data_IF_279702379697
#
_entry.id   IF_279702379697
#
_cell.length_a   1.000
_cell.length_b   1.000
_cell.length_c   1.000
_cell.angle_alpha   90.00
_cell.angle_beta   90.00
_cell.angle_gamma   90.00
#
_symmetry.space_group_name_H-M   'P 1'
#
loop_
_entity.id
_entity.type
_entity.pdbx_description
1 polymer ?
#
# COMPACT_ATOMS: atom_id res chain seq x y z
N UNK A 1 20.69 2.66 14.59
CA UNK A 1 19.30 3.57 15.10
C UNK A 1 19.01 4.96 13.87
N UNK A 2 17.88 4.49 13.21
CA UNK A 2 17.13 5.99 12.59
C UNK A 2 16.32 6.79 13.61
N UNK A 3 17.27 7.53 14.68
CA UNK A 3 16.36 9.14 15.19
C UNK A 3 15.71 9.61 13.88
N UNK A 4 14.05 9.27 14.66
CA UNK A 4 12.90 10.12 13.98
C UNK A 4 12.92 11.54 14.61
N UNK A 5 14.33 12.37 14.57
CA UNK A 5 14.18 13.75 15.23
C UNK A 5 12.83 14.45 14.59
N UNK A 6 12.40 14.69 14.99
CA UNK A 6 11.27 16.09 14.61
C UNK A 6 12.00 17.39 14.17
N UNK A 7 12.19 17.78 13.40
CA UNK A 7 12.77 19.02 13.15
C UNK A 7 11.55 19.49 12.06
N UNK A 8 10.28 20.57 12.60
CA UNK A 8 9.73 21.19 11.58
C UNK A 8 10.66 22.23 10.38
N UNK A 9 10.90 21.97 9.10
CA UNK A 9 11.69 22.30 8.51
C UNK A 9 12.61 21.38 7.34
N UNK A 10 12.12 21.49 6.09
CA UNK A 10 12.54 20.76 5.12
C UNK A 10 11.70 18.92 4.63
N UNK A 11 10.41 19.25 4.77
CA UNK A 11 10.05 17.70 4.71
C UNK A 11 10.09 16.88 4.04
N UNK A 12 10.78 15.87 4.00
CA UNK A 12 10.98 14.45 3.43
C UNK A 12 9.58 13.89 2.66
N UNK A 13 9.20 14.14 1.43
CA UNK A 13 8.12 14.39 0.53
C UNK A 13 8.05 12.61 -0.12
N UNK A 14 6.85 11.91 0.69
CA UNK A 14 6.55 11.07 0.29
C UNK A 14 5.69 10.86 -0.69
N UNK A 15 5.44 9.53 -1.08
CA UNK A 15 4.81 9.35 -2.53
C UNK A 15 3.71 7.97 -2.35
N UNK A 16 2.58 7.99 -2.32
CA UNK A 16 1.66 6.95 -2.27
C UNK A 16 1.24 6.90 -4.01
N UNK A 17 0.85 5.44 -4.56
CA UNK A 17 0.35 5.38 -5.61
C UNK A 17 -0.76 4.46 -5.58
N UNK A 18 -1.61 4.62 -6.64
CA UNK A 18 -2.65 4.00 -6.68
C UNK A 18 -2.89 3.64 -8.24
N UNK A 19 -4.38 3.24 -8.44
CA UNK A 19 -4.91 3.39 -9.80
C UNK A 19 -5.99 4.25 -9.95
N UNK A 20 -6.32 4.40 -11.35
CA UNK A 20 -7.52 5.00 -11.70
C UNK A 20 -7.95 5.02 -13.08
N UNK A 21 -9.40 5.03 -13.11
CA UNK A 21 -10.02 4.77 -14.37
C UNK A 21 -9.24 6.03 -15.71
N UNK A 22 -8.10 5.90 -16.61
CA UNK A 22 -7.91 6.64 -17.05
C UNK A 22 -9.17 7.31 -18.37
N UNK A 23 -8.81 8.45 -19.46
CA UNK A 23 -9.89 8.51 -20.63
C UNK A 23 -9.63 7.72 -21.10
N UNK A 24 -11.11 7.85 -21.68
CA UNK A 24 -11.33 6.59 -23.04
C UNK A 24 -10.08 6.66 -24.30
N UNK A 25 -9.98 5.42 -24.93
CA UNK A 25 -8.59 5.40 -25.73
C UNK A 25 -10.10 5.62 -26.70
N UNK A 26 -9.39 7.33 -27.48
CA UNK A 26 -9.90 7.83 -29.06
C UNK A 26 -8.83 7.15 -29.50
N UNK A 27 -9.56 5.93 -30.32
CA UNK A 27 -8.19 5.16 -30.86
C UNK A 27 -9.53 4.43 -31.90
N UNK A 28 -8.92 3.56 -33.41
CA UNK A 28 -9.50 2.92 -34.11
C UNK A 28 -9.92 1.48 -34.08
N UNK A 29 -8.96 1.37 -32.51
CA UNK A 29 -9.87 0.08 -32.07
C UNK A 29 -10.94 0.12 -30.83
N UNK A 30 -12.17 0.29 -31.34
CA UNK A 30 -13.47 0.85 -29.99
C UNK A 30 -14.20 -1.04 -30.30
N UNK A 31 -13.31 -1.57 -29.15
CA UNK A 31 -14.45 -2.97 -28.60
C UNK A 31 -15.92 -2.83 -28.27
N UNK A 32 -16.76 -3.19 -28.81
CA UNK A 32 -18.22 -2.80 -28.34
C UNK A 32 -18.33 -2.90 -26.68
N UNK A 33 -19.31 -1.87 -26.48
CA UNK A 33 -19.36 -1.65 -24.51
C UNK A 33 -20.18 -3.22 -24.52
N UNK A 34 -19.24 -3.73 -23.64
CA UNK A 34 -19.82 -4.85 -22.91
C UNK A 34 -19.74 -4.42 -21.54
N UNK A 35 -21.01 -4.96 -20.93
CA UNK A 35 -21.62 -4.20 -19.73
C UNK A 35 -20.23 -4.89 -18.09
N UNK A 36 -20.66 -4.20 -17.07
CA UNK A 36 -19.58 -4.46 -16.10
C UNK A 36 -19.10 -3.02 -15.87
N UNK A 37 -19.86 -2.26 -15.04
CA UNK A 37 -19.04 -0.65 -14.43
C UNK A 37 -18.79 -1.46 -13.68
N UNK A 38 -17.50 -1.36 -12.97
CA UNK A 38 -16.56 -1.45 -11.99
C UNK A 38 -16.75 0.06 -11.14
N UNK A 39 -17.89 0.09 -10.21
CA UNK A 39 -17.95 0.99 -9.59
C UNK A 39 -16.42 0.81 -8.42
N UNK A 40 -15.59 1.52 -8.44
CA UNK A 40 -14.29 1.81 -8.19
C UNK A 40 -14.11 3.30 -8.33
N UNK A 41 -14.90 4.06 -6.47
CA UNK A 41 -15.53 5.24 -6.71
C UNK A 41 -14.09 5.82 -5.61
N UNK A 42 -13.35 5.33 -5.28
CA UNK A 42 -12.14 5.75 -4.42
C UNK A 42 -10.65 5.12 -4.28
N UNK A 43 -10.02 5.76 -5.24
CA UNK A 43 -8.95 6.04 -5.64
C UNK A 43 -8.36 7.31 -5.46
N UNK A 44 -6.69 6.73 -5.22
CA UNK A 44 -5.79 7.88 -4.98
C UNK A 44 -6.52 9.95 -5.08
N UNK A 45 -6.89 10.49 -3.75
CA UNK A 45 -7.84 11.47 -3.62
C UNK A 45 -6.76 12.87 -4.04
N UNK A 46 -7.28 13.87 -4.95
CA UNK A 46 -6.33 14.85 -5.53
C UNK A 46 -5.06 14.17 -6.08
N UNK A 47 -5.16 13.06 -6.51
CA UNK A 47 -3.49 12.48 -7.12
C UNK A 47 -3.32 12.64 -9.06
N UNK A 48 -1.96 12.73 -8.95
CA UNK A 48 -1.80 13.07 -10.54
C UNK A 48 -1.23 11.40 -11.68
N UNK A 49 -1.43 11.48 -12.38
CA UNK A 49 -1.26 9.88 -13.65
C UNK A 49 0.28 10.10 -13.44
N UNK A 50 0.99 9.07 -12.74
CA UNK A 50 2.24 8.36 -12.90
C UNK A 50 2.85 8.42 -14.07
N UNK A 51 4.33 9.09 -14.26
CA UNK A 51 4.35 9.20 -15.71
C UNK A 51 5.09 7.38 -15.88
N UNK A 52 5.58 7.31 -17.20
CA UNK A 52 5.72 5.85 -17.64
C UNK A 52 7.52 6.37 -17.25
N UNK A 53 7.88 4.93 -16.17
CA UNK A 53 9.17 4.20 -15.50
C UNK A 53 9.44 5.52 -14.17
N UNK A 54 8.33 6.02 -14.07
CA UNK A 54 8.62 6.52 -12.38
C UNK A 54 7.86 5.86 -11.50
N UNK A 55 7.46 4.74 -11.89
CA UNK A 55 7.12 3.67 -10.69
C UNK A 55 7.98 2.37 -11.17
N UNK A 56 9.73 2.26 -10.84
CA UNK A 56 10.36 1.42 -11.89
C UNK A 56 9.80 -0.11 -11.80
N UNK A 57 9.22 -0.32 -10.30
CA UNK A 57 9.17 -1.48 -9.63
C UNK A 57 6.87 -1.83 -9.23
N UNK A 58 6.76 -2.40 -10.44
CA UNK A 58 5.25 -3.05 -9.99
C UNK A 58 5.43 -4.44 -10.17
N UNK A 59 4.78 -5.42 -9.25
CA UNK A 59 4.57 -6.86 -9.09
C UNK A 59 3.23 -7.20 -9.30
N UNK A 60 3.26 -7.52 -10.13
CA UNK A 60 1.57 -8.47 -10.86
C UNK A 60 1.55 -10.01 -10.31
N UNK A 61 0.60 -10.13 -9.41
CA UNK A 61 0.78 -12.12 -8.91
C UNK A 61 -0.26 -12.00 -10.07
N UNK A 62 -0.21 -13.51 -10.64
CA UNK A 62 -1.06 -14.10 -11.59
C UNK A 62 -1.64 -15.01 -10.74
N UNK A 63 -2.51 -15.84 -10.71
CA UNK A 63 -3.13 -17.47 -10.53
C UNK A 63 -4.07 -17.57 -11.85
N UNK A 64 -3.48 -18.94 -12.01
CA UNK A 64 -4.03 -19.74 -13.83
C UNK A 64 -3.99 -18.24 -14.80
N UNK A 65 -2.80 -17.44 -14.55
CA UNK A 65 -2.62 -17.13 -16.35
C UNK A 65 -3.47 -15.55 -16.17
N UNK A 66 -3.85 -15.71 -15.14
CA UNK A 66 -4.99 -14.22 -15.00
C UNK A 66 -4.35 -13.42 -13.85
N UNK A 67 -5.10 -12.07 -13.83
CA UNK A 67 -4.12 -11.13 -13.09
C UNK A 67 -5.25 -10.74 -12.14
N UNK A 68 -4.55 -11.14 -10.64
CA UNK A 68 -4.70 -11.33 -9.37
C UNK A 68 -4.99 -9.93 -8.43
N UNK A 69 -3.95 -9.86 -8.76
CA UNK A 69 -3.42 -7.94 -7.93
C UNK A 69 -2.13 -7.53 -8.62
N UNK A 70 -1.87 -6.15 -8.59
CA UNK A 70 -0.97 -5.64 -8.83
C UNK A 70 -0.42 -5.22 -10.77
N UNK A 71 -2.16 -5.31 -11.09
CA UNK A 71 -2.24 -5.35 -12.73
C UNK A 71 -3.68 -4.19 -12.86
N UNK A 72 -3.18 -3.86 -13.96
CA UNK A 72 -4.07 -2.56 -14.00
C UNK A 72 -4.25 -2.53 -15.56
N UNK A 73 -4.98 -3.22 -15.81
CA UNK A 73 -5.41 -3.44 -17.59
C UNK A 73 -5.77 -1.96 -18.07
N UNK A 74 -5.57 -2.18 -19.61
CA UNK A 74 -6.54 -1.10 -19.98
C UNK A 74 -7.89 -0.92 -19.30
N UNK A 75 -8.62 0.65 -19.41
CA UNK A 75 -8.08 1.63 -19.69
C UNK A 75 -7.58 2.16 -18.09
N UNK A 76 -6.85 1.36 -17.62
CA UNK A 76 -6.82 2.00 -16.27
C UNK A 76 -4.78 2.60 -16.08
N UNK A 77 -5.17 4.00 -15.82
CA UNK A 77 -3.67 4.33 -15.62
C UNK A 77 -3.12 4.89 -13.99
N UNK A 78 -2.09 4.11 -13.79
CA UNK A 78 -1.46 4.29 -12.69
C UNK A 78 -1.25 5.90 -11.80
N UNK A 79 -1.38 6.23 -10.59
CA UNK A 79 -2.13 7.47 -10.14
C UNK A 79 -0.77 7.70 -9.21
N UNK A 80 -0.41 8.68 -8.79
CA UNK A 80 0.30 8.74 -7.29
C UNK A 80 -0.06 10.40 -6.74
N UNK A 81 0.15 10.32 -5.34
CA UNK A 81 0.40 11.68 -4.89
C UNK A 81 1.50 12.36 -3.86
N UNK A 82 1.46 13.08 -3.51
CA UNK A 82 2.57 13.76 -2.44
C UNK A 82 2.09 13.66 -1.04
N UNK A 83 2.48 12.96 -0.65
CA UNK A 83 1.67 13.20 0.92
C UNK A 83 2.98 13.29 2.06
N UNK A 84 3.20 14.31 2.86
CA UNK A 84 4.14 14.43 4.20
C UNK A 84 3.49 13.45 5.12
N UNK A 85 5.17 12.49 5.75
CA UNK A 85 4.50 12.12 6.74
C UNK A 85 3.90 12.86 8.22
N UNK A 86 3.42 12.28 9.10
CA UNK A 86 2.42 12.98 10.27
C UNK A 86 2.50 12.04 11.33
N UNK A 87 3.88 12.58 12.56
CA UNK A 87 4.28 11.86 13.43
C UNK A 87 2.78 10.80 14.30
N UNK A 88 3.61 9.74 14.94
CA UNK A 88 2.46 8.92 15.52
C UNK A 88 1.62 9.35 16.78
N UNK A 89 2.20 10.16 17.59
CA UNK A 89 1.25 11.21 18.12
C UNK A 89 0.33 12.14 17.43
N UNK A 90 0.82 12.92 16.91
CA UNK A 90 0.03 13.75 16.55
C UNK A 90 -0.97 12.93 15.52
N UNK A 91 -1.05 12.17 14.83
CA UNK A 91 -1.91 11.37 14.00
C UNK A 91 -3.00 10.59 15.31
N UNK A 92 -2.43 10.19 16.30
CA UNK A 92 -3.03 9.06 17.09
C UNK A 92 -4.10 10.62 17.71
N UNK A 93 -3.77 11.79 17.74
CA UNK A 93 -4.67 12.92 18.00
C UNK A 93 -5.79 13.02 17.38
N UNK A 94 -5.53 13.50 16.13
CA UNK A 94 -6.03 13.14 14.57
C UNK A 94 -7.79 12.47 15.16
N UNK A 95 -6.82 10.94 15.35
CA UNK A 95 -8.03 10.17 15.03
C UNK A 95 -8.76 10.01 16.77
N UNK A 96 -7.98 10.32 17.64
CA UNK A 96 -8.86 10.28 19.23
C UNK A 96 -10.22 11.69 18.88
N UNK A 97 -9.81 13.08 18.67
CA UNK A 97 -10.39 13.59 18.34
C UNK A 97 -11.60 13.59 17.37
N UNK A 98 -11.50 12.47 16.85
CA UNK A 98 -12.77 12.14 15.49
C UNK A 98 -13.16 10.80 16.18
N UNK A 99 -13.37 10.35 17.09
CA UNK A 99 -13.36 8.83 17.95
C UNK A 99 -15.02 9.19 18.38
N UNK A 100 -16.21 8.53 18.38
CA UNK A 100 -17.01 8.10 19.45
C UNK A 100 -16.98 7.89 20.37
N UNK A 101 -15.98 7.40 20.55
CA UNK A 101 -15.33 6.99 22.49
C UNK A 101 -14.22 7.07 22.34
N UNK A 102 -13.50 8.35 22.52
CA UNK A 102 -12.20 8.93 22.72
C UNK A 102 -12.16 8.23 24.03
N UNK A 103 -10.53 7.60 24.25
CA UNK A 103 -9.97 6.90 24.95
C UNK A 103 -8.38 7.10 25.57
N UNK A 104 -7.87 6.76 26.47
CA UNK A 104 -6.40 7.14 26.65
C UNK A 104 -5.76 5.60 25.82
N UNK A 105 -6.32 4.62 25.37
CA UNK A 105 -5.82 3.78 24.59
C UNK A 105 -5.39 4.30 22.69
N UNK A 106 -4.12 3.93 22.57
CA UNK A 106 -3.85 4.71 21.34
C UNK A 106 -4.33 3.76 20.21
N UNK A 107 -5.10 4.13 18.73
CA UNK A 107 -5.58 4.10 17.95
C UNK A 107 -4.55 3.57 16.57
N UNK A 108 -3.42 4.60 17.18
CA UNK A 108 -2.01 4.98 15.76
C UNK A 108 -0.84 4.02 17.19
N UNK A 109 -0.64 2.61 16.54
CA UNK A 109 0.26 2.08 17.02
C UNK A 109 1.49 2.26 16.57
N UNK A 110 3.07 1.77 17.12
CA UNK A 110 4.39 2.25 16.90
C UNK A 110 4.86 1.77 15.44
N UNK A 111 3.68 0.46 14.93
CA UNK A 111 3.99 -0.54 13.82
C UNK A 111 3.04 -0.06 12.52
N UNK A 112 2.69 1.31 13.35
CA UNK A 112 2.23 2.14 12.06
C UNK A 112 2.96 3.84 11.59
N UNK A 113 2.59 3.73 10.27
CA UNK A 113 2.90 5.66 9.93
C UNK A 113 2.01 5.94 9.30
N UNK A 114 1.37 7.70 9.41
CA UNK A 114 0.38 8.02 8.95
C UNK A 114 1.00 9.29 8.25
N UNK A 115 0.52 9.48 6.93
CA UNK A 115 1.11 10.24 5.78
C UNK A 115 -0.74 11.09 4.97
N UNK A 116 -0.29 12.31 5.33
CA UNK A 116 -1.58 13.02 4.54
C UNK A 116 -1.22 14.67 5.28
N UNK A 117 -2.19 15.50 5.06
CA UNK A 117 -2.33 16.76 5.22
C UNK A 117 -3.44 16.54 6.44
N UNK A 118 -3.40 17.59 7.91
CA UNK A 118 -4.27 17.97 8.25
C UNK A 118 -5.54 18.68 8.12
N UNK A 119 -5.63 19.39 6.91
CA UNK A 119 -6.79 19.39 6.05
C UNK A 119 -7.76 18.04 4.91
N UNK A 120 -6.91 16.84 5.25
CA UNK A 120 -7.18 16.14 4.15
C UNK A 120 -6.52 16.43 2.79
N UNK A 121 -7.77 15.95 1.35
CA UNK A 121 -7.53 16.32 0.44
C UNK A 121 -6.65 15.34 -0.24
N UNK A 122 -5.73 15.03 0.31
CA UNK A 122 -4.78 14.15 -0.83
C UNK A 122 -4.45 12.85 0.20
N UNK A 123 -4.67 11.70 -0.56
CA UNK A 123 -4.55 10.18 0.99
C UNK A 123 -4.82 8.95 -0.56
N UNK A 124 -4.52 7.96 0.35
CA UNK A 124 -4.76 7.01 -0.41
C UNK A 124 -6.15 6.80 -0.35
N UNK A 125 -7.06 5.23 -0.72
CA UNK A 125 -8.25 5.33 -1.07
C UNK A 125 -8.69 3.74 -1.37
N UNK A 126 -9.59 3.51 -1.50
CA UNK A 126 -9.87 2.20 -1.71
C UNK A 126 -9.66 1.95 -3.02
N UNK A 127 -8.61 0.25 -2.94
CA UNK A 127 -8.24 -0.65 -3.65
C UNK A 127 -6.67 0.17 -3.90
N UNK A 128 -6.10 0.56 -3.17
CA UNK A 128 -4.88 1.16 -3.02
C UNK A 128 -4.08 0.45 -2.04
N UNK A 129 -4.62 -0.22 -0.97
CA UNK A 129 -4.55 -1.10 -0.14
C UNK A 129 -3.40 -2.09 -0.24
N UNK A 130 -2.07 -2.40 0.23
CA UNK A 130 -0.88 -3.04 0.09
C UNK A 130 -0.26 -2.93 -1.38
N UNK A 131 -0.17 -1.21 -1.69
CA UNK A 131 0.41 0.07 -2.31
C UNK A 131 1.57 0.50 -1.20
N UNK A 132 2.46 1.13 -2.14
CA UNK A 132 3.37 1.32 -1.02
C UNK A 132 3.62 2.92 -1.22
N UNK A 133 4.00 3.40 0.56
CA UNK A 133 4.16 4.62 0.49
C UNK A 133 6.01 4.51 0.12
N UNK A 134 6.42 5.60 -0.86
CA UNK A 134 7.85 5.68 -0.92
C UNK A 134 8.50 7.25 -0.40
N UNK A 135 9.82 7.02 0.61
CA UNK A 135 9.58 8.69 0.80
C UNK A 135 11.37 8.74 0.34
N UNK A 136 11.77 9.83 -0.51
CA UNK A 136 12.54 10.00 -1.11
C UNK A 136 14.10 11.24 0.60
N UNK A 137 14.63 10.26 0.73
CA UNK A 137 16.27 10.21 1.77
C UNK A 137 17.66 10.09 1.37
N UNK A 138 17.43 10.60 -0.30
CA UNK A 138 18.81 10.48 -1.46
C UNK A 138 18.61 9.51 -1.99
N UNK A 139 17.79 8.41 -1.54
CA UNK A 139 17.02 7.09 -2.24
C UNK A 139 15.70 6.91 -2.20
N UNK A 140 15.02 6.82 -3.34
CA UNK A 140 13.87 6.24 -3.00
C UNK A 140 13.58 4.82 -2.42
N UNK A 141 12.51 5.35 -1.02
CA UNK A 141 12.50 4.15 -0.30
C UNK A 141 11.73 3.83 0.66
N UNK A 142 11.38 2.26 0.21
CA UNK A 142 9.69 2.17 0.73
C UNK A 142 9.82 2.30 2.13
N UNK A 143 9.06 3.13 2.59
CA UNK A 143 8.79 4.03 4.45
C UNK A 143 7.43 2.58 4.74
N UNK A 144 6.35 2.69 3.84
CA UNK A 144 5.32 2.20 4.31
C UNK A 144 4.15 1.29 3.55
N UNK A 145 3.34 0.10 3.84
CA UNK A 145 2.45 -0.04 3.03
C UNK A 145 1.20 0.71 3.02
N UNK A 146 0.55 0.97 2.01
CA UNK A 146 -1.18 1.41 2.28
C UNK A 146 -1.80 0.36 3.19
N UNK A 147 -2.51 0.57 4.32
CA UNK A 147 -3.36 -0.09 5.13
C UNK A 147 -4.46 -0.06 5.25
N UNK A 148 -5.04 1.28 5.91
CA UNK A 148 -6.13 1.55 6.30
C UNK A 148 -6.31 3.09 6.44
N UNK A 149 -7.73 3.75 6.82
CA UNK A 149 -7.95 5.00 7.00
C UNK A 149 -9.73 5.25 7.15
N UNK A 150 -10.01 5.90 7.33
CA UNK A 150 -11.36 6.62 7.97
C UNK A 150 -11.96 7.18 6.25
N UNK A 151 -12.97 6.77 5.45
CA UNK A 151 -12.76 7.58 4.03
C UNK A 151 -11.70 7.76 3.74
N UNK A 152 -11.49 8.55 2.86
CA UNK A 152 -10.84 9.37 2.00
C UNK A 152 -10.26 10.59 1.97
N UNK A 153 -9.18 11.52 2.34
CA UNK A 153 -9.17 13.19 2.22
C UNK A 153 -9.80 13.75 3.13
N UNK A 154 -10.33 13.20 4.19
CA UNK A 154 -10.98 14.31 5.27
C UNK A 154 -9.86 14.92 6.01
N UNK A 155 -10.45 15.94 6.64
CA UNK A 155 -9.53 16.51 7.46
C UNK A 155 -9.65 15.75 8.98
N UNK A 156 -8.48 15.77 9.42
CA UNK A 156 -7.96 15.11 10.51
C UNK A 156 -8.02 13.23 10.52
N UNK A 157 -8.20 12.71 9.26
CA UNK A 157 -7.85 11.43 8.91
C UNK A 157 -7.18 11.10 7.69
N UNK A 158 -5.88 11.26 8.28
CA UNK A 158 -4.73 10.99 7.13
C UNK A 158 -4.79 9.44 6.67
N UNK A 159 -4.10 9.05 5.86
CA UNK A 159 -4.02 7.07 5.44
C UNK A 159 -2.85 7.10 6.56
N UNK A 160 -3.69 5.80 6.62
CA UNK A 160 -2.72 4.85 7.56
C UNK A 160 -1.73 3.94 7.09
N UNK A 161 -0.47 3.29 7.27
CA UNK A 161 0.45 2.93 6.77
C UNK A 161 1.06 1.99 7.53
N UNK A 162 1.66 0.39 7.10
CA UNK A 162 2.30 -0.39 8.07
C UNK A 162 3.57 0.30 8.23
N UNK A 163 4.35 0.45 9.10
CA UNK A 163 5.51 0.68 9.20
C UNK A 163 7.02 -0.21 8.70
N UNK A 164 6.69 -0.38 7.34
CA UNK A 164 8.20 -1.15 7.10
C UNK A 164 9.33 -1.30 7.86
N UNK A 165 9.80 -0.60 8.31
CA UNK A 165 10.99 -0.41 9.05
C UNK A 165 11.26 -1.50 10.24
N UNK A 166 9.91 -1.52 10.78
CA UNK A 166 9.92 -2.31 11.65
C UNK A 166 9.43 -3.82 11.96
N UNK A 167 8.93 -4.07 10.43
CA UNK A 167 9.11 -5.48 10.03
C UNK A 167 10.49 -5.78 8.98
N UNK A 168 11.26 -5.41 8.53
CA UNK A 168 12.68 -5.19 8.25
C UNK A 168 13.47 -6.54 8.67
N UNK A 169 13.35 -7.11 10.25
CA UNK A 169 13.61 -8.80 10.55
C UNK A 169 13.38 -9.53 9.93
N UNK A 170 11.82 -9.55 10.18
CA UNK A 170 10.96 -10.34 9.72
C UNK A 170 10.70 -10.78 8.07
N UNK A 171 11.34 -9.83 7.38
CA UNK A 171 10.61 -9.74 6.08
C UNK A 171 11.98 -10.54 5.66
N UNK A 172 13.01 -9.87 6.03
CA UNK A 172 14.65 -10.73 5.73
C UNK A 172 14.46 -12.18 6.40
N UNK A 173 13.83 -12.44 7.31
CA UNK A 173 13.83 -14.06 7.51
C UNK A 173 12.97 -14.82 6.68
N UNK A 174 12.05 -14.46 5.96
CA UNK A 174 10.96 -14.89 5.12
C UNK A 174 12.25 -15.29 3.89
N UNK A 175 12.55 -14.02 3.58
CA UNK A 175 13.11 -14.01 1.70
C UNK A 175 14.65 -15.38 2.32
N UNK A 176 15.34 -15.14 3.29
CA UNK A 176 16.32 -15.86 3.64
C UNK A 176 15.28 -17.71 3.82
N UNK A 177 14.48 -17.90 4.27
CA UNK A 177 13.65 -19.28 4.33
C UNK A 177 13.69 -19.63 3.51
N UNK A 178 12.91 -18.80 2.17
CA UNK A 178 12.20 -19.04 0.60
C UNK A 178 13.49 -19.49 -0.33
N UNK A 179 14.77 -18.35 0.09
CA UNK A 179 15.72 -18.45 -1.15
C UNK A 179 16.30 -20.20 -0.14
N UNK A 180 16.53 -20.53 0.60
CA UNK A 180 17.10 -21.92 1.29
C UNK A 180 16.17 -23.12 0.60
N UNK A 181 15.00 -23.06 0.52
CA UNK A 181 13.83 -23.73 0.19
C UNK A 181 14.00 -24.04 -1.57
N UNK A 182 14.22 -23.29 -2.40
CA UNK A 182 14.08 -23.04 -3.01
C UNK A 182 15.67 -23.48 -3.64
N UNK A 183 16.40 -23.46 -3.28
CA UNK A 183 18.09 -23.81 -3.18
C UNK A 183 17.68 -25.32 -3.31
N UNK A 184 17.03 -25.57 -1.99
CA UNK A 184 16.64 -27.40 -1.61
C UNK A 184 15.99 -28.26 -2.72
N UNK A 185 15.11 -27.33 -3.23
CA UNK A 185 14.22 -27.99 -4.12
C UNK A 185 15.19 -28.34 -5.66
N UNK A 186 15.93 -27.29 -6.19
CA UNK A 186 16.78 -27.72 -7.12
C UNK A 186 17.99 -28.83 -6.82
N UNK A 187 18.34 -29.04 -5.69
CA UNK A 187 19.78 -29.90 -5.15
C UNK A 187 18.87 -31.69 -5.35
N UNK A 188 18.11 -31.21 -5.45
CA UNK A 188 17.52 -32.48 -5.37
C UNK A 188 16.25 -32.91 -6.35
N UNK A 189 16.54 -32.73 -7.59
CA UNK A 189 16.01 -32.86 -9.12
C UNK A 189 14.98 -32.57 -8.59
N UNK A 190 13.74 -32.00 -7.90
CA UNK A 190 12.27 -32.26 -8.08
C UNK A 190 11.45 -30.70 -8.96
N UNK A 191 11.04 -31.53 -9.48
CA UNK A 191 10.24 -30.63 -10.57
C UNK A 191 10.14 -29.16 -9.37
N UNK A 192 10.86 -27.89 -10.10
CA UNK A 192 10.24 -26.52 -9.83
C UNK A 192 8.84 -27.01 -8.95
N UNK A 193 8.08 -26.52 -8.02
CA UNK A 193 6.59 -26.45 -7.41
C UNK A 193 6.07 -25.34 -8.85
N UNK A 194 5.21 -26.17 -9.51
CA UNK A 194 3.69 -25.11 -9.95
C UNK A 194 3.07 -24.75 -9.04
N UNK A 195 3.26 -23.66 -8.37
CA UNK A 195 2.34 -23.25 -7.36
C UNK A 195 0.73 -23.53 -7.79
N UNK A 196 0.80 -24.96 -7.32
CA UNK A 196 -0.70 -25.00 -7.47
C UNK A 196 -1.54 -25.37 -5.86
N UNK A 197 -2.15 -24.01 -5.62
CA UNK A 197 -3.18 -23.90 -4.37
C UNK A 197 -2.50 -23.47 -3.64
N UNK A 198 -2.67 -22.03 -2.52
CA UNK A 198 -2.88 -22.48 -1.48
C UNK A 198 -3.34 -23.56 -0.89
N UNK A 199 -2.84 -24.50 -0.05
CA UNK A 199 -3.48 -25.28 0.45
C UNK A 199 -3.64 -24.57 2.12
N UNK A 200 -4.93 -24.70 2.30
CA UNK A 200 -5.63 -23.79 3.91
C UNK A 200 -4.69 -24.99 4.88
N UNK A 201 -3.41 -24.70 5.15
CA UNK A 201 -3.46 -24.89 7.04
C UNK A 201 -3.31 -24.09 7.61
N UNK A 202 -4.17 -24.07 8.41
CA UNK A 202 -4.44 -23.36 9.28
C UNK A 202 -3.90 -24.03 10.13
N UNK A 203 -2.81 -22.82 10.81
CA UNK A 203 -1.97 -22.63 11.94
C UNK A 203 -2.57 -21.66 12.33
N UNK A 204 -3.59 -21.24 13.38
CA UNK A 204 -3.60 -20.66 14.61
C UNK A 204 -3.23 -19.51 14.57
N UNK A 205 -3.97 -18.49 13.82
CA UNK A 205 -4.33 -16.86 14.39
C UNK A 205 -5.71 -17.14 15.39
N UNK A 206 -4.67 -17.21 17.26
CA UNK A 206 -5.39 -17.39 17.98
C UNK A 206 -6.58 -16.28 18.31
N UNK A 207 -7.94 -17.02 18.26
CA UNK A 207 -9.29 -16.15 18.42
C UNK A 207 -8.90 -16.03 19.97
N UNK A 208 -9.52 -14.32 20.21
CA UNK A 208 -9.25 -13.59 21.15
C UNK A 208 -9.62 -12.13 21.28
N UNK A 209 -10.97 -12.12 20.74
CA UNK A 209 -11.56 -11.01 21.50
C UNK A 209 -12.76 -10.99 21.95
N UNK A 210 -12.96 -11.07 23.24
CA UNK A 210 -14.71 -11.46 24.21
C UNK A 210 -14.96 -9.48 23.80
#
# INVERSE_FOLDING_TARGET
EVVAGAHHGAGRVCRARGAQRGPPITGPWTPPAVCGRPRMTGRIVSGQDAQLGQWPWQVSLRENGEHVCGALPPPFTLKEVNVPLIDTQTCDAYYQENSNNPSQEPIIFEDMLCAGFESGQKDACGGDSGGPLVCDVGVWTQAGIVSWGYDCGLPKRPGVYINVSVYTTWITSQIQSSAQGLARAQSHGSPVPRFSGWHSNTLGARQGWQ
#
